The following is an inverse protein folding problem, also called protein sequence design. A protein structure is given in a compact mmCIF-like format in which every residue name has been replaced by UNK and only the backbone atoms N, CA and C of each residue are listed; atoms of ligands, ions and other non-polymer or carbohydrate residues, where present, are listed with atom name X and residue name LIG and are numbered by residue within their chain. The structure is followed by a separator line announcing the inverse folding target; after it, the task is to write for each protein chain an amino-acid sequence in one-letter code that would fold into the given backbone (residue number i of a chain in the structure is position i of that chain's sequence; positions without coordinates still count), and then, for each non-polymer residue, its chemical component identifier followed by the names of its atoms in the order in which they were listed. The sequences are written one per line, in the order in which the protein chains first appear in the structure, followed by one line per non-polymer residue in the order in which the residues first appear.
data_IF_682453780417
#
_entry.id   IF_682453780417
#
_cell.length_a   1.000
_cell.length_b   1.000
_cell.length_c   1.000
_cell.angle_alpha   90.00
_cell.angle_beta   90.00
_cell.angle_gamma   90.00
#
_symmetry.space_group_name_H-M   'P 1'
#
loop_
_entity.id
_entity.type
_entity.pdbx_description
1 polymer ?
#
# COMPACT_ATOMS: atom_id res chain seq x y z
N UNK A 1 15.86 -50.12 -16.25
CA UNK A 1 14.66 -49.73 -15.39
C UNK A 1 15.52 -49.28 -13.73
N UNK A 2 16.36 -50.27 -13.38
CA UNK A 2 17.30 -49.93 -12.65
C UNK A 2 17.99 -48.36 -12.24
N UNK A 3 18.59 -47.96 -13.75
CA UNK A 3 18.92 -46.68 -13.85
C UNK A 3 18.21 -45.50 -13.08
N UNK A 4 17.00 -46.18 -13.53
CA UNK A 4 16.11 -44.89 -13.90
C UNK A 4 15.20 -44.48 -11.97
N UNK A 5 15.47 -45.61 -11.41
CA UNK A 5 14.44 -45.66 -9.94
C UNK A 5 15.71 -45.32 -8.91
N UNK A 6 16.89 -45.52 -9.76
CA UNK A 6 18.25 -45.00 -8.48
C UNK A 6 18.48 -43.75 -8.96
N UNK A 7 18.21 -43.34 -9.74
CA UNK A 7 18.09 -41.71 -10.47
C UNK A 7 16.79 -40.76 -9.66
N UNK A 8 15.34 -41.49 -9.58
CA UNK A 8 14.48 -40.71 -9.05
C UNK A 8 14.76 -40.48 -7.23
N UNK A 9 15.27 -41.87 -7.08
CA UNK A 9 14.98 -41.96 -5.62
C UNK A 9 16.48 -41.08 -5.29
N UNK A 10 17.90 -41.05 -5.60
CA UNK A 10 18.86 -39.94 -5.42
C UNK A 10 17.99 -38.51 -5.61
N UNK A 11 17.55 -37.96 -6.63
CA UNK A 11 16.73 -36.40 -6.79
C UNK A 11 15.95 -36.50 -5.46
N UNK A 12 14.64 -37.57 -4.90
CA UNK A 12 14.44 -37.54 -3.80
C UNK A 12 14.66 -37.03 -2.68
N UNK A 13 15.95 -37.56 -2.65
CA UNK A 13 16.86 -37.55 -1.20
C UNK A 13 17.86 -36.33 -1.30
N UNK A 14 18.16 -35.32 -2.72
CA UNK A 14 18.92 -34.57 -2.81
C UNK A 14 17.72 -33.53 -2.42
N UNK A 15 16.35 -33.35 -2.88
CA UNK A 15 15.26 -32.49 -2.79
C UNK A 15 15.04 -32.57 -1.99
N UNK A 16 14.97 -33.85 -0.42
CA UNK A 16 14.43 -33.80 0.70
C UNK A 16 15.50 -33.11 1.61
N UNK A 17 16.52 -33.60 1.55
CA UNK A 17 17.42 -32.62 2.08
C UNK A 17 18.15 -31.41 1.70
N UNK A 18 17.66 -30.48 0.79
CA UNK A 18 17.64 -29.34 1.04
C UNK A 18 16.58 -28.41 0.91
N UNK A 19 15.29 -29.39 1.24
CA UNK A 19 14.43 -28.60 1.39
C UNK A 19 14.52 -28.84 3.24
N UNK A 20 14.48 -29.62 3.80
CA UNK A 20 15.12 -29.93 5.42
C UNK A 20 15.74 -29.16 6.16
N UNK A 21 16.81 -28.84 5.39
CA UNK A 21 18.21 -28.17 5.88
C UNK A 21 17.39 -26.51 5.71
N UNK A 22 17.08 -26.21 4.02
CA UNK A 22 16.06 -24.94 4.08
C UNK A 22 14.94 -24.27 5.64
N UNK A 23 14.46 -25.55 5.65
CA UNK A 23 13.60 -25.48 6.63
C UNK A 23 13.74 -24.89 8.10
N UNK A 24 14.73 -25.66 8.55
CA UNK A 24 15.52 -25.97 9.90
C UNK A 24 16.12 -24.27 9.73
N UNK A 25 16.85 -24.11 8.89
CA UNK A 25 17.70 -22.44 8.76
C UNK A 25 16.59 -21.16 8.64
N UNK A 26 14.95 -21.91 8.20
CA UNK A 26 14.33 -20.91 8.59
C UNK A 26 13.76 -20.87 9.91
N UNK A 27 13.78 -22.00 10.32
CA UNK A 27 13.00 -22.01 11.89
C UNK A 27 14.36 -21.43 12.96
N UNK A 28 15.21 -21.64 12.51
CA UNK A 28 16.30 -20.90 13.62
C UNK A 28 16.56 -19.70 13.52
N UNK A 29 16.25 -19.33 12.25
CA UNK A 29 16.19 -17.24 11.66
C UNK A 29 14.84 -16.76 12.62
N UNK A 30 13.97 -17.33 12.94
CA UNK A 30 12.41 -16.82 13.41
C UNK A 30 13.04 -17.35 14.76
N UNK A 31 13.54 -18.50 15.76
CA UNK A 31 13.58 -18.34 17.07
C UNK A 31 14.61 -17.00 17.69
N UNK A 32 15.62 -16.93 16.27
CA UNK A 32 16.62 -15.78 16.60
C UNK A 32 15.83 -14.55 16.99
N UNK A 33 14.86 -14.56 15.96
CA UNK A 33 13.96 -12.82 15.74
C UNK A 33 13.28 -12.94 16.63
N UNK A 34 12.75 -13.86 17.08
CA UNK A 34 11.64 -14.30 17.84
C UNK A 34 12.29 -13.93 19.79
N UNK A 35 13.09 -14.43 19.96
CA UNK A 35 14.00 -13.88 20.97
C UNK A 35 14.11 -12.70 21.35
N UNK A 36 14.87 -11.69 20.14
CA UNK A 36 15.03 -10.71 19.71
C UNK A 36 14.13 -9.78 20.18
N UNK A 37 12.94 -9.91 19.78
CA UNK A 37 11.67 -9.46 19.67
C UNK A 37 10.93 -9.42 21.16
N UNK A 38 11.23 -10.32 22.49
CA UNK A 38 10.77 -10.54 23.44
C UNK A 38 11.27 -10.25 24.22
N UNK A 39 12.50 -10.33 24.32
CA UNK A 39 14.03 -9.80 25.36
C UNK A 39 13.53 -8.29 25.67
N UNK A 40 13.13 -7.60 25.07
CA UNK A 40 12.85 -6.10 24.64
C UNK A 40 11.75 -5.93 25.76
N UNK A 41 12.38 -4.94 26.72
CA UNK A 41 10.92 -4.50 27.49
C UNK A 41 9.53 -3.64 27.07
N UNK A 42 8.55 -3.46 27.72
CA UNK A 42 7.43 -2.94 27.50
C UNK A 42 7.66 -1.53 26.62
N UNK A 43 8.25 -1.01 27.35
CA UNK A 43 9.25 0.73 27.07
C UNK A 43 9.82 0.73 25.89
N UNK A 44 10.57 -0.27 25.94
CA UNK A 44 11.07 -0.29 24.29
C UNK A 44 9.75 -0.26 23.22
N UNK A 45 9.03 -1.22 23.36
CA UNK A 45 7.61 -0.84 22.06
C UNK A 45 6.85 -0.07 22.07
N UNK A 46 6.66 0.61 23.60
CA UNK A 46 6.04 1.95 23.35
C UNK A 46 6.55 2.74 22.96
N UNK A 47 8.06 3.19 22.98
CA UNK A 47 9.07 3.97 22.00
C UNK A 47 8.75 3.62 20.89
N UNK A 48 8.90 2.69 20.30
CA UNK A 48 8.34 1.72 18.92
C UNK A 48 6.97 2.47 18.33
N UNK A 49 5.39 2.27 19.16
CA UNK A 49 4.84 2.38 18.54
C UNK A 49 4.47 3.79 18.56
N UNK A 50 4.95 4.85 19.21
CA UNK A 50 4.83 6.48 19.58
C UNK A 50 5.77 6.85 17.96
N UNK A 51 6.57 5.95 17.69
CA UNK A 51 7.38 7.15 16.47
C UNK A 51 7.31 5.96 15.15
N UNK A 52 6.90 4.52 15.23
CA UNK A 52 6.59 3.84 14.27
C UNK A 52 5.28 3.58 13.74
N UNK A 53 4.61 3.58 14.69
CA UNK A 53 2.82 3.65 14.25
C UNK A 53 2.31 5.67 14.37
N UNK A 54 2.40 5.95 15.67
CA UNK A 54 1.70 7.25 15.52
C UNK A 54 1.97 8.26 15.18
N UNK A 55 4.13 8.41 15.01
CA UNK A 55 4.67 9.62 14.71
C UNK A 55 4.59 9.67 13.21
N UNK A 56 4.68 7.75 12.77
CA UNK A 56 3.95 7.43 10.92
C UNK A 56 2.72 8.36 10.54
N UNK A 57 1.45 8.26 11.37
CA UNK A 57 0.62 8.32 11.06
C UNK A 57 0.27 9.88 10.86
N UNK A 58 0.64 10.73 12.03
CA UNK A 58 1.26 12.15 12.35
C UNK A 58 2.07 12.83 11.14
N UNK A 59 2.86 12.49 11.59
CA UNK A 59 4.10 13.39 10.37
C UNK A 59 4.52 12.45 9.34
N UNK A 60 3.53 11.34 8.52
CA UNK A 60 4.02 10.87 8.05
C UNK A 60 5.29 10.15 7.45
N UNK A 61 6.07 9.71 6.46
CA UNK A 61 7.21 9.32 6.66
C UNK A 61 8.29 10.51 6.02
N UNK A 62 9.51 10.61 6.35
CA UNK A 62 10.10 11.40 5.73
C UNK A 62 11.49 10.80 4.43
N UNK A 63 11.85 9.47 5.13
CA UNK A 63 12.12 8.79 4.34
C UNK A 63 11.47 7.60 3.01
N UNK A 64 10.78 7.70 3.11
CA UNK A 64 9.44 6.29 2.41
C UNK A 64 8.24 7.28 0.96
N UNK A 65 9.16 6.66 0.09
CA UNK A 65 8.57 6.33 -1.48
C UNK A 65 7.13 6.30 -1.47
N UNK A 66 6.08 5.97 -0.47
CA UNK A 66 5.11 5.37 -0.28
C UNK A 66 4.27 5.82 0.78
N UNK A 67 3.11 6.88 0.21
CA UNK A 67 2.38 7.35 0.80
C UNK A 67 1.03 6.26 1.65
N UNK A 68 1.26 4.93 0.80
CA UNK A 68 0.21 3.74 1.73
C UNK A 68 0.85 4.20 3.52
N UNK A 69 1.97 4.43 2.91
CA UNK A 69 2.51 3.98 4.73
C UNK A 69 2.04 4.55 5.51
N UNK A 70 1.68 6.23 5.63
CA UNK A 70 1.15 6.88 6.66
C UNK A 70 -0.36 6.13 6.54
N UNK A 71 -1.34 5.60 5.78
CA UNK A 71 -2.56 5.69 5.64
C UNK A 71 -3.00 4.21 6.52
N UNK A 72 -2.26 3.18 6.16
CA UNK A 72 -1.48 2.14 6.96
C UNK A 72 -1.27 2.59 8.17
N UNK A 73 -0.38 3.06 8.98
CA UNK A 73 0.13 3.82 10.19
C UNK A 73 -1.53 3.71 10.89
N UNK A 74 -2.10 4.85 10.57
CA UNK A 74 -3.56 5.75 10.75
C UNK A 74 -4.32 4.14 11.17
N UNK A 75 -4.46 3.36 10.01
CA UNK A 75 -5.29 2.18 10.45
C UNK A 75 -4.93 1.52 11.29
N UNK A 76 -3.45 1.02 11.54
CA UNK A 76 -3.30 0.61 13.08
C UNK A 76 -3.67 0.86 13.76
N UNK A 77 -3.44 2.48 13.95
CA UNK A 77 -3.78 3.09 15.03
C UNK A 77 -5.60 2.65 15.59
N UNK A 78 -5.95 2.61 14.81
CA UNK A 78 -7.78 2.53 14.62
C UNK A 78 -7.88 0.65 14.92
N UNK A 79 -7.20 0.29 15.17
CA UNK A 79 -7.34 -1.51 15.35
C UNK A 79 -7.30 -1.83 16.77
N UNK A 80 -6.63 -0.34 17.39
CA UNK A 80 -6.46 -0.54 18.49
C UNK A 80 -8.04 -0.71 19.25
N UNK A 81 -8.49 -1.40 19.88
CA UNK A 81 -9.39 -1.64 20.90
C UNK A 81 -9.33 -1.30 21.62
N UNK A 82 -9.34 -0.61 22.91
CA UNK A 82 -9.51 -0.62 24.35
C UNK A 82 -10.63 0.07 24.83
N UNK A 83 -11.39 -0.50 26.03
CA UNK A 83 -12.73 -0.40 26.75
C UNK A 83 -12.42 1.63 27.21
N UNK A 84 -13.49 2.32 26.61
CA UNK A 84 -13.43 3.38 27.46
C UNK A 84 -12.26 4.70 26.87
N UNK A 85 -11.12 4.27 25.93
CA UNK A 85 -10.21 4.59 25.83
C UNK A 85 -10.18 4.80 23.80
N UNK A 86 -10.35 5.76 23.60
CA UNK A 86 -10.23 6.18 22.20
C UNK A 86 -8.61 6.10 21.79
N UNK A 87 -8.28 5.23 20.89
CA UNK A 87 -6.79 4.84 20.31
C UNK A 87 -6.41 5.43 19.06
N UNK A 88 -7.62 5.69 18.20
CA UNK A 88 -7.58 6.02 16.88
C UNK A 88 -6.73 7.63 16.24
N UNK A 89 -5.54 7.29 15.84
CA UNK A 89 -4.85 8.36 15.50
C UNK A 89 -5.62 9.28 14.30
N UNK A 90 -6.57 9.14 14.01
CA UNK A 90 -7.63 9.83 13.30
C UNK A 90 -7.98 10.67 14.24
N UNK A 91 -8.67 10.47 15.24
CA UNK A 91 -9.03 11.23 16.10
C UNK A 91 -8.04 12.16 17.20
N UNK A 92 -6.93 11.82 17.32
CA UNK A 92 -6.51 11.99 18.60
C UNK A 92 -5.05 12.85 18.13
N UNK A 93 -4.70 13.06 17.08
CA UNK A 93 -4.28 14.08 16.29
C UNK A 93 -3.49 15.46 16.93
N UNK A 94 -4.99 16.17 17.04
CA UNK A 94 -4.81 17.06 17.78
C UNK A 94 -4.97 17.34 19.36
N UNK A 95 -5.20 15.94 19.76
CA UNK A 95 -4.90 15.70 21.53
C UNK A 95 -3.92 16.73 22.13
N UNK A 96 -4.12 16.96 23.32
CA UNK A 96 -2.77 17.28 24.27
C UNK A 96 -2.20 16.53 24.28
N UNK A 97 -2.81 15.45 25.22
CA UNK A 97 -1.91 14.20 25.50
C UNK A 97 -2.30 13.49 24.27
N UNK A 98 -1.28 13.13 23.21
CA UNK A 98 -1.86 12.54 21.99
C UNK A 98 -1.27 10.81 22.35
N UNK A 99 -1.08 10.54 23.51
CA UNK A 99 -0.28 9.62 23.54
C UNK A 99 -0.66 8.88 24.79
N UNK A 100 -1.75 8.46 25.31
CA UNK A 100 -2.55 7.99 26.30
C UNK A 100 -1.17 6.50 26.37
N UNK A 101 -1.13 6.25 27.67
CA UNK A 101 -0.14 5.14 28.08
C UNK A 101 -1.05 3.34 27.57
N UNK A 102 -1.85 3.34 27.53
CA UNK A 102 -2.88 2.32 27.36
C UNK A 102 -2.66 2.33 26.21
N UNK A 103 -3.04 2.85 25.38
CA UNK A 103 -3.25 3.16 23.29
C UNK A 103 -1.22 2.61 23.23
N UNK A 104 -0.26 3.15 23.73
CA UNK A 104 0.88 2.73 23.61
C UNK A 104 1.22 1.69 23.83
N UNK A 105 1.19 0.75 24.45
CA UNK A 105 1.55 -0.81 24.94
C UNK A 105 0.13 -1.41 23.63
N UNK A 106 -0.88 -1.44 23.74
CA UNK A 106 -1.30 -2.18 23.05
C UNK A 106 -0.73 -2.00 21.40
N UNK A 107 -0.73 -0.59 20.90
CA UNK A 107 -0.23 -0.53 19.72
C UNK A 107 0.97 -1.56 19.73
N UNK A 108 1.94 -1.20 20.71
CA UNK A 108 3.33 -1.75 20.70
C UNK A 108 3.44 -3.48 20.91
N UNK A 109 2.26 -3.23 21.25
CA UNK A 109 2.19 -4.97 21.13
C UNK A 109 1.47 -5.60 20.15
N UNK A 110 0.68 -4.96 19.17
CA UNK A 110 0.20 -5.22 17.53
C UNK A 110 1.36 -5.02 16.97
N UNK A 111 2.37 -4.36 16.99
CA UNK A 111 3.25 -3.74 16.26
C UNK A 111 4.52 -4.96 16.42
N UNK A 112 4.69 -5.32 17.68
CA UNK A 112 5.62 -6.46 18.01
C UNK A 112 5.05 -8.05 16.57
N UNK A 113 3.86 -8.11 17.29
CA UNK A 113 3.33 -9.16 16.74
C UNK A 113 3.28 -9.38 15.60
N UNK A 114 2.69 -8.28 14.17
CA UNK A 114 3.83 -7.87 12.89
C UNK A 114 4.88 -8.13 12.58
N UNK A 115 5.54 -7.38 13.59
CA UNK A 115 7.36 -7.62 13.02
C UNK A 115 7.39 -9.08 12.89
N UNK A 116 6.70 -10.15 13.47
CA UNK A 116 6.94 -11.37 13.95
C UNK A 116 6.56 -11.35 12.58
N UNK A 117 5.02 -11.41 12.25
CA UNK A 117 4.20 -12.39 11.00
C UNK A 117 5.43 -12.31 9.35
N UNK A 118 5.73 -10.74 9.19
CA UNK A 118 6.38 -10.47 7.94
C UNK A 118 7.45 -11.50 7.65
N UNK A 119 8.40 -11.46 8.52
CA UNK A 119 9.31 -12.70 8.23
C UNK A 119 8.71 -13.98 7.23
N UNK A 120 7.97 -14.55 8.77
CA UNK A 120 7.24 -15.70 8.27
C UNK A 120 6.38 -15.98 6.92
N UNK A 121 5.80 -14.63 6.87
CA UNK A 121 4.75 -14.06 5.40
C UNK A 121 6.27 -14.47 3.71
N UNK A 122 6.99 -13.86 4.45
CA UNK A 122 8.08 -13.84 3.14
C UNK A 122 8.86 -14.92 3.01
N UNK A 123 9.08 -15.76 3.84
CA UNK A 123 9.37 -17.02 4.11
C UNK A 123 8.49 -18.00 3.36
N UNK A 124 7.17 -18.02 3.91
CA UNK A 124 6.10 -18.72 3.03
C UNK A 124 6.39 -18.60 1.44
N UNK A 125 6.35 -17.14 1.27
CA UNK A 125 6.49 -16.96 -0.34
C UNK A 125 7.58 -17.86 -0.69
N UNK A 126 9.11 -17.91 -0.17
CA UNK A 126 10.19 -18.09 -1.06
C UNK A 126 10.14 -19.77 -1.16
N UNK A 127 9.14 -20.62 0.13
CA UNK A 127 9.49 -21.92 -0.05
C UNK A 127 8.37 -22.48 -0.92
N UNK A 128 7.35 -21.82 -1.19
CA UNK A 128 5.76 -21.80 -1.95
C UNK A 128 6.30 -21.55 -3.65
N UNK A 129 8.15 -20.40 -3.90
CA UNK A 129 8.38 -20.63 -5.42
C UNK A 129 9.51 -21.93 -5.54
N UNK A 130 9.85 -22.22 -4.10
CA UNK A 130 11.13 -23.37 -4.70
C UNK A 130 10.11 -24.66 -4.72
N UNK A 131 8.38 -24.88 -4.33
CA UNK A 131 7.96 -26.06 -4.54
C UNK A 131 7.40 -25.73 -5.91
N UNK A 132 7.22 -24.70 -6.35
CA UNK A 132 6.70 -24.75 -7.46
C UNK A 132 7.47 -24.92 -8.99
N UNK A 133 8.87 -24.76 -8.66
CA UNK A 133 10.00 -24.83 -9.32
C UNK A 133 10.18 -26.22 -9.80
N UNK A 134 10.36 -26.85 -8.49
CA UNK A 134 9.94 -28.14 -8.74
C UNK A 134 8.90 -29.07 -8.80
N UNK A 135 7.47 -28.55 -9.41
CA UNK A 135 6.85 -29.01 -9.96
C UNK A 135 6.81 -28.91 -11.28
N UNK A 136 7.10 -27.49 -11.96
CA UNK A 136 6.94 -27.01 -13.08
C UNK A 136 8.06 -27.71 -14.19
N UNK A 137 9.30 -28.30 -13.61
CA UNK A 137 10.23 -28.92 -14.31
C UNK A 137 9.79 -30.20 -14.36
N UNK A 138 8.89 -30.30 -14.00
CA UNK A 138 8.56 -32.37 -14.36
C UNK A 138 7.22 -32.24 -15.52
N UNK A 139 6.87 -30.64 -15.78
CA UNK A 139 5.62 -31.31 -17.01
C UNK A 139 6.61 -30.93 -18.48
N UNK A 140 7.74 -30.28 -18.23
CA UNK A 140 8.58 -30.05 -19.93
C UNK A 140 9.23 -31.11 -20.50
N UNK A 141 7.97 -32.69 -20.97
CA UNK A 141 8.87 -33.68 -21.68
C UNK A 141 8.02 -33.51 -22.72
N UNK A 142 6.89 -32.89 -23.27
CA UNK A 142 6.24 -33.82 -24.55
C UNK A 142 5.93 -32.57 -25.49
N UNK A 143 6.62 -31.01 -24.89
CA UNK A 143 6.45 -29.79 -26.18
C UNK A 143 7.05 -30.44 -27.54
N UNK A 144 6.57 -31.39 -28.30
CA UNK A 144 7.30 -31.65 -29.59
C UNK A 144 7.53 -30.70 -30.19
N UNK A 145 8.98 -30.68 -30.72
CA UNK A 145 9.70 -29.94 -31.91
C UNK A 145 8.97 -30.24 -33.12
N UNK A 146 8.27 -28.69 -32.87
CA UNK A 146 7.66 -28.51 -34.65
C UNK A 146 8.70 -27.95 -35.09
N UNK A 147 9.34 -28.16 -36.44
CA UNK A 147 10.71 -27.24 -37.13
C UNK A 147 10.07 -26.06 -37.39
N UNK A 148 10.49 -25.09 -36.72
CA UNK A 148 10.89 -23.72 -36.77
C UNK A 148 11.36 -23.34 -38.19
N UNK A 149 10.58 -23.35 -39.46
CA UNK A 149 11.01 -22.30 -40.47
C UNK A 149 11.28 -21.02 -40.28
N UNK A 150 12.64 -20.90 -40.38
CA UNK A 150 12.92 -19.68 -40.63
C UNK A 150 12.55 -19.07 -41.40
N UNK A 151 11.22 -17.90 -41.81
CA UNK A 151 11.50 -16.68 -42.59
C UNK A 151 12.25 -15.86 -42.28
N UNK A 152 13.31 -15.09 -42.94
CA UNK A 152 13.59 -14.01 -43.16
C UNK A 152 12.38 -13.30 -43.76
N UNK A 153 12.03 -11.86 -42.64
CA UNK A 153 11.37 -11.35 -43.17
C UNK A 153 11.84 -9.12 -42.97
N UNK A 154 12.51 -8.95 -43.83
CA UNK A 154 12.66 -7.67 -44.26
C UNK A 154 12.63 -6.61 -43.40
N UNK A 155 13.42 -6.32 -43.71
CA UNK A 155 13.43 -4.60 -42.54
C UNK A 155 12.29 -3.59 -43.22
N UNK A 156 11.37 -3.07 -43.35
CA UNK A 156 11.09 -1.86 -43.89
C UNK A 156 11.17 -0.76 -42.60
N UNK A 157 12.12 0.32 -42.88
CA UNK A 157 12.24 1.63 -42.75
C UNK A 157 10.95 2.37 -42.61
N UNK A 158 10.44 2.93 -41.10
CA UNK A 158 9.25 3.55 -41.30
C UNK A 158 10.41 5.31 -41.07
N UNK A 159 9.33 5.70 -41.57
CA UNK A 159 9.89 7.56 -42.07
C UNK A 159 8.93 8.20 -40.32
N UNK A 160 9.39 8.93 -39.82
CA UNK A 160 8.68 9.71 -39.00
C UNK A 160 8.18 11.00 -39.67
N UNK A 161 6.60 11.08 -39.50
CA UNK A 161 5.60 11.99 -39.80
C UNK A 161 5.71 13.38 -39.30
N UNK A 162 5.47 14.48 -39.42
CA UNK A 162 5.38 15.63 -39.13
C UNK A 162 4.54 16.14 -37.88
N UNK A 163 4.68 16.81 -37.14
CA UNK A 163 3.91 17.09 -36.10
C UNK A 163 2.53 18.10 -36.38
N UNK A 164 1.14 17.54 -36.15
CA UNK A 164 0.36 19.00 -36.57
C UNK A 164 0.24 19.69 -35.14
N UNK A 165 -0.51 20.83 -35.83
CA UNK A 165 0.15 22.45 -34.93
C UNK A 165 -1.11 22.39 -33.43
N UNK A 166 -0.41 23.25 -32.53
CA UNK A 166 -0.91 23.68 -31.32
C UNK A 166 -2.08 24.73 -32.11
N UNK A 167 -2.84 23.99 -30.96
CA UNK A 167 -4.44 25.05 -31.01
C UNK A 167 -4.89 25.68 -29.69
N UNK A 168 -4.64 27.06 -29.83
CA UNK A 168 -4.90 27.87 -28.36
C UNK A 168 -6.54 27.87 -28.34
N UNK A 169 -6.68 28.36 -26.94
CA UNK A 169 -7.64 28.88 -26.54
C UNK A 169 -9.28 28.81 -27.08
N UNK A 170 -9.88 28.27 -25.70
CA UNK A 170 -10.95 29.39 -25.24
C UNK A 170 -11.44 28.87 -23.99
N UNK A 171 -11.49 29.72 -22.77
CA UNK A 171 -12.31 29.90 -21.60
C UNK A 171 -13.71 30.14 -21.91
N UNK A 172 -14.54 29.58 -20.80
CA UNK A 172 -15.53 30.86 -20.29
C UNK A 172 -16.94 30.04 -20.36
N UNK A 173 -17.13 29.43 -18.99
CA UNK A 173 -18.80 29.91 -18.70
C UNK A 173 -19.26 29.01 -17.65
N UNK A 174 -19.55 29.34 -16.40
CA UNK A 174 -20.85 29.67 -15.76
C UNK A 174 -21.69 28.77 -15.85
N UNK A 175 -21.96 28.26 -14.75
CA UNK A 175 -23.58 27.53 -14.57
C UNK A 175 -23.75 27.26 -12.87
N UNK A 176 -24.12 27.83 -12.48
CA UNK A 176 -25.68 27.86 -11.64
C UNK A 176 -25.83 26.72 -10.25
N UNK A 177 -25.42 27.47 -9.60
CA UNK A 177 -25.94 26.50 -8.38
C UNK A 177 -27.12 26.20 -8.11
N UNK A 178 -27.89 25.15 -8.01
CA UNK A 178 -29.31 25.01 -7.40
C UNK A 178 -29.20 24.26 -6.35
N UNK A 179 -29.79 24.91 -5.20
CA UNK A 179 -30.54 24.39 -4.26
C UNK A 179 -31.33 22.90 -4.14
N UNK A 180 -30.89 22.43 -2.70
CA UNK A 180 -32.01 21.44 -2.69
C UNK A 180 -32.18 20.83 -0.90
N UNK A 181 -33.07 21.10 -0.28
CA UNK A 181 -33.20 21.05 1.03
C UNK A 181 -33.80 19.64 1.21
N UNK A 182 -33.98 19.11 2.44
CA UNK A 182 -34.48 18.03 2.89
C UNK A 182 -33.69 16.48 3.03
N UNK A 183 -33.56 15.78 3.43
CA UNK A 183 -33.97 15.16 5.46
C UNK A 183 -34.16 14.31 5.56
N UNK A 184 -33.22 13.44 6.70
CA UNK A 184 -33.82 12.23 7.44
C UNK A 184 -33.82 10.85 7.22
N UNK A 185 -33.12 10.20 7.44
CA UNK A 185 -32.86 9.18 8.49
C UNK A 185 -33.25 7.80 7.62
N UNK A 186 -32.25 7.07 8.08
CA UNK A 186 -32.12 5.17 8.10
C UNK A 186 -30.93 4.97 8.99
N UNK A 187 -30.97 3.01 9.47
CA UNK A 187 -30.75 3.00 10.98
C UNK A 187 -29.64 2.00 10.55
N UNK A 188 -29.18 1.43 11.63
CA UNK A 188 -27.61 0.52 11.64
C UNK A 188 -27.71 -0.83 11.32
N UNK A 189 -26.87 -1.43 10.01
CA UNK A 189 -26.87 -2.91 9.38
C UNK A 189 -26.19 -3.30 10.58
N UNK A 190 -26.72 -4.80 11.14
CA UNK A 190 -25.75 -5.27 11.77
C UNK A 190 -24.84 -5.94 10.73
N UNK A 191 -23.78 -5.70 10.84
CA UNK A 191 -22.44 -6.92 10.02
C UNK A 191 -22.69 -8.47 10.47
N UNK A 192 -23.30 -9.21 10.08
CA UNK A 192 -23.08 -10.63 9.41
C UNK A 192 -21.77 -10.98 9.49
N UNK A 193 -20.70 -11.45 10.51
CA UNK A 193 -19.40 -12.42 10.71
C UNK A 193 -19.93 -13.41 9.99
N UNK A 194 -18.97 -13.78 8.47
CA UNK A 194 -19.01 -15.03 7.81
C UNK A 194 -17.73 -15.22 8.55
N UNK A 195 -17.80 -16.36 9.03
CA UNK A 195 -17.12 -17.64 9.50
C UNK A 195 -16.14 -18.33 8.37
N UNK A 196 -15.06 -17.83 8.49
CA UNK A 196 -13.64 -18.26 7.55
C UNK A 196 -13.52 -19.89 8.11
N UNK A 197 -14.01 -20.61 6.70
CA UNK A 197 -13.26 -21.88 6.95
C UNK A 197 -11.98 -22.76 6.58
N UNK A 198 -11.23 -22.52 7.30
CA UNK A 198 -9.80 -23.26 8.02
C UNK A 198 -9.71 -24.41 6.65
N UNK A 199 -9.01 -24.19 5.49
CA UNK A 199 -8.61 -25.83 4.93
C UNK A 199 -7.54 -26.08 5.45
N UNK A 200 -7.64 -27.26 6.17
CA UNK A 200 -6.63 -27.95 6.94
C UNK A 200 -6.06 -28.55 5.91
N UNK A 201 -4.60 -28.32 6.01
CA UNK A 201 -3.70 -29.09 4.74
C UNK A 201 -2.73 -30.22 5.53
N UNK A 202 -3.54 -31.47 6.16
CA UNK A 202 -3.28 -32.47 6.88
C UNK A 202 -3.45 -33.61 6.00
N UNK A 203 -4.69 -33.86 5.16
CA UNK A 203 -4.35 -34.70 4.53
C UNK A 203 -4.38 -34.93 2.86
N UNK A 204 -2.94 -34.86 2.61
CA UNK A 204 -2.24 -35.30 1.05
C UNK A 204 -1.65 -36.98 1.60
N UNK A 205 -2.52 -37.90 1.40
CA UNK A 205 -1.97 -39.21 1.67
C UNK A 205 -1.33 -39.48 -0.15
N UNK A 206 -0.37 -40.14 0.38
CA UNK A 206 0.78 -39.70 -0.74
C UNK A 206 0.26 -41.61 -1.60
N UNK A 207 -0.80 -41.90 -1.53
CA UNK A 207 -1.75 -42.74 -2.42
C UNK A 207 -1.43 -43.09 -3.55
N UNK A 208 -1.79 -41.70 -3.88
CA UNK A 208 -2.25 -41.55 -5.30
C UNK A 208 -1.44 -41.00 -6.90
N UNK A 209 0.13 -41.81 -6.37
CA UNK A 209 1.16 -42.12 -7.46
C UNK A 209 1.57 -43.32 -7.84
N UNK A 210 0.57 -44.64 -8.08
CA UNK A 210 1.59 -45.91 -7.81
C UNK A 210 0.87 -46.22 -9.31
N UNK A 211 0.11 -45.70 -10.41
CA UNK A 211 -0.72 -46.32 -11.77
C UNK A 211 -0.69 -45.55 -12.30
N UNK A 212 0.43 -45.85 -13.34
CA UNK A 212 0.72 -45.48 -14.45
C UNK A 212 1.95 -46.49 -15.69
N UNK A 213 1.30 -47.53 -16.32
CA UNK A 213 2.08 -48.73 -17.34
C UNK A 213 2.41 -47.69 -18.44
N UNK A 214 3.74 -47.66 -18.62
CA UNK A 214 3.97 -47.75 -20.43
C UNK A 214 5.12 -47.08 -21.16
N UNK A 215 6.16 -47.51 -20.92
CA UNK A 215 7.17 -47.05 -22.54
C UNK A 215 7.90 -45.65 -22.34
N UNK A 216 8.82 -45.51 -22.06
CA UNK A 216 9.83 -44.46 -23.17
C UNK A 216 11.20 -45.12 -22.95
N UNK A 217 12.08 -45.37 -24.15
CA UNK A 217 13.09 -45.66 -24.18
C UNK A 217 13.91 -44.26 -24.13
N UNK A 218 15.05 -43.96 -22.79
CA UNK A 218 15.75 -43.08 -22.98
C UNK A 218 16.79 -43.38 -23.21
N UNK A 219 17.53 -41.84 -24.03
CA UNK A 219 18.57 -41.16 -24.78
C UNK A 219 18.79 -41.14 -23.57
N UNK A 220 20.67 -40.97 -23.55
CA UNK A 220 21.32 -40.46 -22.50
C UNK A 220 21.98 -39.20 -22.89
N UNK A 221 21.19 -38.11 -22.55
CA UNK A 221 21.65 -36.61 -22.24
C UNK A 221 21.02 -35.96 -21.55
N UNK A 222 20.82 -36.09 -20.30
CA UNK A 222 20.71 -35.32 -19.25
C UNK A 222 21.87 -34.78 -18.70
N UNK A 223 22.72 -34.56 -18.60
CA UNK A 223 23.99 -33.27 -17.77
C UNK A 223 24.46 -32.46 -18.52
N UNK A 224 23.54 -31.56 -19.61
CA UNK A 224 23.88 -29.97 -19.38
C UNK A 224 22.52 -29.38 -19.38
N UNK A 225 22.46 -29.27 -18.75
CA UNK A 225 20.72 -27.90 -18.30
C UNK A 225 21.05 -27.87 -16.92
N UNK A 226 21.77 -27.32 -16.10
CA UNK A 226 21.77 -26.55 -14.63
C UNK A 226 22.30 -25.12 -14.90
N UNK A 227 22.48 -24.45 -16.36
CA UNK A 227 23.16 -23.08 -15.80
C UNK A 227 22.15 -22.15 -16.84
N UNK A 228 21.48 -22.00 -16.91
CA UNK A 228 20.55 -20.56 -17.46
C UNK A 228 19.25 -20.38 -17.35
N UNK A 229 19.12 -19.95 -15.85
CA UNK A 229 17.51 -19.70 -15.27
C UNK A 229 17.47 -18.16 -14.16
N UNK A 230 18.10 -17.80 -14.96
CA UNK A 230 18.66 -16.14 -14.34
C UNK A 230 18.05 -15.06 -14.88
N UNK A 231 16.75 -15.06 -15.84
CA UNK A 231 16.67 -13.82 -16.95
C UNK A 231 15.34 -13.31 -17.30
N UNK A 232 14.12 -14.44 -16.17
CA UNK A 232 12.77 -14.32 -16.33
C UNK A 232 12.66 -13.38 -15.24
N UNK A 233 13.13 -12.64 -14.99
CA UNK A 233 12.83 -11.51 -14.37
C UNK A 233 12.14 -10.05 -15.29
N UNK A 234 10.93 -10.60 -15.68
CA UNK A 234 10.01 -9.33 -16.34
C UNK A 234 10.46 -8.41 -15.50
N UNK A 235 10.92 -7.23 -15.72
CA UNK A 235 11.19 -5.89 -15.18
C UNK A 235 9.69 -5.16 -15.63
N UNK A 236 8.77 -5.47 -14.70
CA UNK A 236 7.55 -4.52 -14.67
C UNK A 236 8.13 -3.01 -14.91
N UNK A 237 7.76 -2.60 -15.67
CA UNK A 237 8.23 -0.77 -15.81
C UNK A 237 7.04 -0.42 -15.44
N UNK A 238 7.31 -0.48 -13.66
CA UNK A 238 6.46 0.90 -13.29
C UNK A 238 7.63 2.00 -13.61
N UNK A 239 6.79 2.87 -14.79
CA UNK A 239 7.24 4.04 -14.86
C UNK A 239 7.48 4.84 -13.24
N UNK A 240 8.81 5.06 -12.97
CA UNK A 240 9.06 5.77 -11.88
C UNK A 240 8.81 6.75 -12.34
N UNK A 241 8.00 8.01 -11.28
CA UNK A 241 8.05 8.97 -11.79
C UNK A 241 8.89 9.72 -11.24
N UNK A 242 10.15 10.18 -11.58
CA UNK A 242 11.52 10.04 -11.60
C UNK A 242 11.98 11.96 -10.93
N UNK A 243 10.71 12.62 -11.48
CA UNK A 243 11.34 13.89 -11.36
C UNK A 243 10.18 14.73 -10.21
N UNK A 244 10.29 15.34 -9.01
CA UNK A 244 9.90 16.25 -8.11
C UNK A 244 10.19 17.36 -8.90
N UNK A 245 8.64 17.72 -9.41
CA UNK A 245 9.41 19.15 -9.70
C UNK A 245 8.95 19.84 -8.38
N UNK A 246 8.82 21.01 -8.73
CA UNK A 246 8.69 22.34 -7.24
C UNK A 246 7.31 22.01 -6.50
N UNK A 247 6.72 21.85 -5.29
CA UNK A 247 5.67 21.25 -5.09
C UNK A 247 5.12 22.93 -5.34
N UNK A 248 4.16 22.84 -5.47
CA UNK A 248 2.76 23.74 -5.05
C UNK A 248 1.79 24.10 -3.75
N UNK A 249 2.53 25.49 -3.21
CA UNK A 249 2.25 25.62 -2.16
C UNK A 249 1.07 26.67 -2.07
N UNK A 250 0.22 26.72 -2.27
CA UNK A 250 -0.87 27.80 -1.78
C UNK A 250 -1.30 28.15 -0.22
N UNK A 251 -1.35 29.39 0.05
CA UNK A 251 -1.50 29.61 1.70
C UNK A 251 -3.00 30.17 1.77
N UNK A 252 -3.60 30.01 2.99
CA UNK A 252 -4.94 30.65 3.38
C UNK A 252 -4.83 31.30 5.02
N UNK A 253 -5.55 31.68 4.85
CA UNK A 253 -5.36 32.92 6.26
C UNK A 253 -6.87 32.22 6.85
N UNK A 254 -7.67 32.72 8.19
CA UNK A 254 -8.99 32.89 8.56
C UNK A 254 -9.27 34.82 8.28
N UNK A 255 -10.69 35.25 8.78
CA UNK A 255 -10.73 36.23 8.65
C UNK A 255 -10.01 37.23 9.87
N UNK A 256 -9.75 36.28 11.11
CA UNK A 256 -8.99 36.96 11.82
C UNK A 256 -7.53 37.29 11.96
N UNK A 257 -6.99 36.57 10.86
CA UNK A 257 -5.85 36.15 10.53
C UNK A 257 -4.64 35.50 11.93
N UNK A 258 -5.56 34.90 12.78
CA UNK A 258 -4.93 33.95 13.76
C UNK A 258 -4.78 33.03 13.66
N UNK A 259 -5.43 32.31 12.92
CA UNK A 259 -5.22 30.89 11.97
C UNK A 259 -4.55 31.07 10.47
N UNK A 260 -3.54 30.54 10.57
CA UNK A 260 -2.66 30.62 8.59
C UNK A 260 -2.16 29.21 8.48
N UNK A 261 -2.30 28.71 6.98
CA UNK A 261 -1.96 27.36 6.75
C UNK A 261 -1.41 27.39 5.32
N UNK A 262 -1.13 26.29 5.49
CA UNK A 262 -0.70 25.73 3.61
C UNK A 262 -1.02 24.53 3.38
N UNK A 263 -1.86 24.41 1.86
CA UNK A 263 -2.27 23.33 1.32
C UNK A 263 -0.89 23.25 0.66
N UNK A 264 -0.25 21.94 0.98
CA UNK A 264 1.38 21.83 -0.13
C UNK A 264 0.78 20.50 -1.10
N UNK A 265 0.41 20.90 -2.38
CA UNK A 265 0.95 19.84 -3.73
C UNK A 265 1.85 19.39 -4.34
N UNK A 266 1.82 17.74 -3.69
CA UNK A 266 2.80 17.07 -4.66
C UNK A 266 2.82 16.85 -5.84
N UNK A 267 3.85 17.55 -6.81
CA UNK A 267 4.08 17.32 -8.18
C UNK A 267 4.68 15.99 -8.40
N UNK A 268 3.93 15.10 -9.27
CA UNK A 268 4.56 14.10 -9.83
C UNK A 268 4.81 14.15 -11.25
N UNK A 269 5.33 13.75 -11.82
CA UNK A 269 5.91 13.63 -13.49
C UNK A 269 4.93 13.09 -14.05
N UNK A 270 3.87 12.38 -13.65
CA UNK A 270 2.26 11.97 -14.13
C UNK A 270 1.11 12.42 -13.52
N UNK A 271 1.19 13.50 -12.75
CA UNK A 271 -0.08 14.13 -12.38
C UNK A 271 0.31 15.90 -12.52
N UNK A 272 -0.23 16.83 -12.56
CA UNK A 272 -0.20 18.58 -12.41
C UNK A 272 -0.62 18.25 -10.97
N UNK A 273 0.19 18.94 -10.16
CA UNK A 273 -0.13 19.23 -9.02
C UNK A 273 -1.76 20.33 -8.47
N UNK A 274 -1.35 20.54 -9.47
CA UNK A 274 -2.08 22.41 -9.46
C UNK A 274 -3.79 21.63 -9.24
N UNK A 275 -3.98 20.88 -10.30
CA UNK A 275 -5.35 19.77 -10.29
C UNK A 275 -5.75 19.69 -9.02
N UNK A 276 -5.28 19.07 -8.23
CA UNK A 276 -5.43 18.91 -6.94
C UNK A 276 -5.30 19.99 -6.03
N UNK A 277 -4.79 21.05 -6.04
CA UNK A 277 -5.09 21.79 -5.48
C UNK A 277 -6.50 23.02 -5.41
N UNK A 278 -6.80 22.87 -7.15
CA UNK A 278 -7.81 23.55 -7.44
C UNK A 278 -9.23 22.81 -6.83
N UNK A 279 -9.08 21.30 -6.76
CA UNK A 279 -10.26 20.62 -6.26
C UNK A 279 -10.40 21.25 -4.76
N UNK A 280 -9.58 21.04 -4.17
CA UNK A 280 -9.22 21.11 -2.40
C UNK A 280 -9.64 22.52 -1.59
N UNK A 281 -9.36 23.71 -2.69
CA UNK A 281 -9.14 25.30 -2.83
C UNK A 281 -10.25 25.35 -1.91
N UNK A 282 -11.70 25.19 -3.33
CA UNK A 282 -12.66 25.42 -2.41
C UNK A 282 -13.59 24.93 -1.16
N UNK A 283 -13.01 23.61 -0.85
CA UNK A 283 -13.79 23.50 0.56
C UNK A 283 -13.11 23.89 1.66
N UNK A 284 -11.36 24.73 1.34
CA UNK A 284 -10.90 25.96 2.14
C UNK A 284 -11.36 27.09 2.55
N UNK A 285 -12.32 27.66 1.72
CA UNK A 285 -12.45 28.80 1.49
C UNK A 285 -14.42 28.65 2.00
N UNK A 286 -14.74 27.67 1.62
CA UNK A 286 -16.04 27.21 2.61
C UNK A 286 -16.08 26.96 3.95
N UNK A 287 -14.93 26.57 4.26
CA UNK A 287 -14.77 26.96 5.93
C UNK A 287 -14.49 27.73 6.64
N UNK A 288 -14.24 29.17 5.84
CA UNK A 288 -14.67 30.45 6.12
C UNK A 288 -12.41 31.00 6.59
N UNK A 289 -12.02 30.51 5.17
CA UNK A 289 -10.58 31.18 4.87
C UNK A 289 -10.49 31.54 4.00
N UNK A 290 -9.44 32.55 3.57
CA UNK A 290 -9.25 33.41 2.75
C UNK A 290 -7.89 32.74 2.26
N UNK A 291 -7.95 32.70 0.52
CA UNK A 291 -6.66 32.69 0.15
C UNK A 291 -5.41 33.57 0.39
N UNK A 292 -4.51 33.42 0.21
CA UNK A 292 -3.28 34.47 0.74
C UNK A 292 -1.89 34.15 -0.12
N UNK A 293 -1.36 34.51 -0.69
CA UNK A 293 0.11 34.63 -1.50
C UNK A 293 0.93 33.98 -0.82
N UNK A 294 1.03 34.45 0.69
CA UNK A 294 2.04 34.28 1.61
C UNK A 294 1.68 34.73 2.99
N UNK A 295 1.93 33.60 3.98
CA UNK A 295 1.79 34.15 5.42
C UNK A 295 3.06 34.16 6.30
N UNK A 296 3.01 35.05 7.45
CA UNK A 296 4.08 35.20 8.47
C UNK A 296 3.82 33.98 9.79
N UNK A 297 4.81 33.20 9.53
CA UNK A 297 4.68 32.51 10.16
C UNK A 297 5.14 30.89 10.34
N UNK A 298 5.26 30.10 11.62
CA UNK A 298 5.34 28.31 11.29
C UNK A 298 3.97 27.37 10.64
N UNK A 299 3.94 26.66 9.58
CA UNK A 299 2.94 25.76 9.57
C UNK A 299 3.16 24.29 9.44
N UNK A 300 4.05 24.35 10.80
CA UNK A 300 4.42 23.09 10.43
C UNK A 300 3.31 21.67 11.16
N UNK A 301 2.26 22.27 11.90
CA UNK A 301 1.53 21.32 12.33
C UNK A 301 0.23 20.51 10.91
N UNK A 302 0.59 19.21 10.40
CA UNK A 302 -0.16 18.56 9.79
C UNK A 302 -1.62 18.41 10.19
N UNK A 303 -2.45 18.96 9.20
CA UNK A 303 -4.19 18.34 9.74
C UNK A 303 -3.82 16.51 9.31
N UNK A 304 -4.46 15.74 9.74
CA UNK A 304 -4.49 14.56 9.73
C UNK A 304 -5.57 14.23 8.54
N UNK A 305 -4.78 13.61 7.51
CA UNK A 305 -6.06 13.54 6.59
C UNK A 305 -5.22 11.84 5.70
N UNK A 306 -5.56 10.67 5.71
CA UNK A 306 -5.05 9.64 5.53
C UNK A 306 -6.12 9.32 4.46
N UNK A 307 -6.55 9.71 4.27
CA UNK A 307 -7.67 9.65 2.92
C UNK A 307 -7.73 10.32 1.36
N UNK A 308 -7.23 11.38 1.97
CA UNK A 308 -6.67 12.88 0.78
C UNK A 308 -4.98 12.11 0.67
N UNK A 309 -4.23 11.79 1.51
CA UNK A 309 -2.77 11.73 1.16
C UNK A 309 -2.75 10.12 0.30
N UNK A 310 -3.88 9.58 0.22
CA UNK A 310 -3.35 8.43 -0.27
C UNK A 310 -3.99 8.90 -1.99
N UNK A 311 -4.70 9.67 -2.31
CA UNK A 311 -4.83 9.52 -3.79
C UNK A 311 -4.35 10.90 -4.25
N UNK A 312 -5.02 12.18 -3.80
CA UNK A 312 -4.76 13.38 -4.12
C UNK A 312 -3.61 14.17 -4.26
N UNK A 313 -2.80 13.39 -3.13
CA UNK A 313 -1.18 14.34 -3.17
C UNK A 313 -1.32 15.60 -2.78
N UNK A 314 -2.03 16.04 -1.77
CA UNK A 314 -1.89 16.79 -0.94
C UNK A 314 -1.88 16.92 0.47
N UNK A 315 -1.31 18.05 0.75
CA UNK A 315 -1.12 17.78 2.41
C UNK A 315 -1.49 19.11 2.77
N UNK A 316 -2.33 19.17 4.16
CA UNK A 316 -2.50 20.67 4.94
C UNK A 316 -2.32 20.63 6.08
N UNK A 317 -0.98 21.85 6.28
CA UNK A 317 -0.67 22.73 7.61
C UNK A 317 -0.92 23.48 7.72
N UNK A 318 -1.13 23.91 9.12
CA UNK A 318 -1.54 25.23 9.89
C UNK A 318 -0.65 25.19 10.85
N UNK A 319 -0.61 26.69 11.14
CA UNK A 319 0.06 27.00 12.18
C UNK A 319 -0.06 26.59 13.74
N UNK A 320 -1.42 26.23 14.05
CA UNK A 320 -2.20 26.12 15.36
C UNK A 320 -3.66 25.04 15.71
N UNK A 321 -4.12 24.16 16.04
CA UNK A 321 -5.39 23.83 16.34
C UNK A 321 -6.25 24.48 17.06
N UNK A 322 -5.29 25.16 18.13
CA UNK A 322 -6.26 25.08 19.20
C UNK A 322 -5.92 26.76 19.92
N UNK A 323 -6.35 27.53 18.99
CA UNK A 323 -6.27 28.95 19.15
C UNK A 323 -7.12 29.93 20.38
N UNK A 324 -8.50 29.23 19.87
CA UNK A 324 -9.03 29.66 20.99
C UNK A 324 -9.66 29.22 22.82
N UNK A 325 -9.00 27.90 22.81
CA UNK A 325 -9.21 27.31 23.76
C UNK A 325 -8.09 25.95 24.15
N UNK A 326 -7.24 25.62 24.96
CA UNK A 326 -6.27 25.24 25.02
C UNK A 326 -6.50 23.46 24.77
N UNK A 327 -7.85 23.50 25.02
CA UNK A 327 -8.33 22.05 24.85
C UNK A 327 -9.31 21.98 23.91
N UNK A 328 -9.74 22.80 22.96
CA UNK A 328 -10.85 22.82 21.90
C UNK A 328 -10.06 22.88 20.51
N UNK A 329 -10.29 22.43 19.64
CA UNK A 329 -10.38 22.59 17.87
C UNK A 329 -10.66 23.10 17.51
N UNK A 330 -10.37 24.26 17.16
CA UNK A 330 -11.09 25.72 16.30
C UNK A 330 -11.77 25.44 15.22
N UNK A 331 -12.79 25.68 15.52
CA UNK A 331 -14.42 25.06 14.87
C UNK A 331 -14.39 25.53 13.03
N UNK A 332 -13.35 25.96 12.25
CA UNK A 332 -12.74 26.22 11.35
C UNK A 332 -11.96 25.38 10.89
N UNK A 333 -11.13 24.68 12.17
CA UNK A 333 -9.85 23.70 11.77
C UNK A 333 -10.65 22.41 11.90
N UNK A 334 -11.65 22.13 12.41
CA UNK A 334 -12.80 20.86 12.70
C UNK A 334 -13.44 20.81 11.65
N UNK A 335 -14.44 22.18 10.71
CA UNK A 335 -14.34 22.27 9.40
C UNK A 335 -13.76 21.33 8.27
N UNK A 336 -12.39 22.04 8.21
CA UNK A 336 -11.48 21.76 6.94
C UNK A 336 -11.13 19.83 6.99
N UNK A 337 -10.81 19.72 8.26
CA UNK A 337 -10.55 18.03 8.15
C UNK A 337 -12.11 17.18 8.33
N UNK A 338 -13.02 17.86 8.20
CA UNK A 338 -14.16 17.14 7.97
C UNK A 338 -14.24 17.21 6.82
N UNK A 339 -14.51 18.21 6.00
CA UNK A 339 -14.59 18.65 4.61
C UNK A 339 -13.81 18.31 3.83
N UNK A 340 -12.45 17.82 4.08
CA UNK A 340 -11.79 16.50 3.52
C UNK A 340 -11.83 15.29 3.23
N UNK A 341 -12.51 14.99 4.97
CA UNK A 341 -12.94 13.66 4.89
C UNK A 341 -14.25 13.06 3.80
N UNK A 342 -15.11 14.71 4.00
CA UNK A 342 -16.43 14.05 2.86
C UNK A 342 -15.96 13.97 1.68
N UNK A 343 -15.10 14.58 1.34
CA UNK A 343 -14.37 15.32 -0.10
C UNK A 343 -13.95 13.60 -0.78
N UNK A 344 -12.96 13.28 0.25
CA UNK A 344 -12.72 12.01 -0.58
C UNK A 344 -13.89 10.52 -0.58
N UNK A 345 -14.72 10.82 0.27
CA UNK A 345 -15.88 10.06 0.03
C UNK A 345 -16.88 9.62 -0.65
N UNK A 346 -17.17 10.70 -1.36
CA UNK A 346 -17.62 11.53 -2.49
C UNK A 346 -16.77 10.66 -3.50
N UNK A 347 -15.90 11.08 -3.95
CA UNK A 347 -14.87 10.79 -5.17
C UNK A 347 -14.54 9.23 -5.09
N UNK A 348 -14.62 8.58 -3.71
CA UNK A 348 -14.47 6.88 -3.91
C UNK A 348 -15.88 6.49 -4.81
N UNK A 349 -16.94 7.04 -3.64
CA UNK A 349 -18.69 6.43 -4.72
C UNK A 349 -18.58 7.09 -5.76
N UNK A 350 -18.11 8.43 -6.31
CA UNK A 350 -17.98 8.90 -7.59
C UNK A 350 -16.82 7.53 -8.66
N UNK A 351 -15.88 7.42 -7.93
CA UNK A 351 -14.82 6.25 -8.71
C UNK A 351 -15.61 4.76 -8.93
N UNK A 352 -15.92 4.42 -7.81
CA UNK A 352 -16.97 3.18 -7.56
C UNK A 352 -17.91 2.92 -8.62
N UNK A 353 -19.04 4.21 -9.25
CA UNK A 353 -19.91 3.67 -9.49
C UNK A 353 -19.43 3.79 -11.49
N UNK A 354 -17.95 3.99 -11.40
CA UNK A 354 -17.81 4.24 -12.73
C UNK A 354 -17.13 2.95 -13.24
N UNK A 355 -17.86 1.81 -12.88
CA UNK A 355 -17.52 0.73 -13.15
C UNK A 355 -17.79 0.02 -15.09
N UNK A 356 -16.64 -0.02 -15.60
CA UNK A 356 -17.53 0.20 -16.89
C UNK A 356 -18.07 -1.53 -16.83
N UNK A 357 -19.52 -1.58 -16.89
CA UNK A 357 -20.71 -2.41 -17.34
C UNK A 357 -19.66 -2.91 -19.23
N UNK A 358 -18.90 -3.77 -19.29
CA UNK A 358 -18.51 -4.52 -20.31
C UNK A 358 -19.24 -4.79 -21.59
N UNK A 359 -18.98 -4.16 -22.57
CA UNK A 359 -20.44 -4.40 -23.57
C UNK A 359 -19.41 -5.61 -24.51
#
# INVERSE_FOLDING_TARGET
MFAIILAILVGCAITGWTTYALVRDIQRDIAIYAHVVESRDGNYWMQVARTKVYGACYHGCTDCDMASYTSNACAKTAEVNITGVICDGNIMWNWKDRYPVACLEAAGEIYKTDMLKIPKRNHMKRLGFLVLTVLAGIEEKDAKRAPEKRQMATNATVRPGPPPPSTKWKDGASSICTEHEAGLTSPPNKSKKKARRSISLSTLSLATLAAMPGRAAASPLVAILSITATSIYGSSTTYSCINSDSAANQYFVNANRTIFGVVHGWDSNCYNSRKYLDDVLPSVVDCGFELADAVEGDTNLRIANPLIERQWRVTIRVNGFNITSSTETDQSIQCLHDALMTAVYFLIHLFSAEKPTNM
#
